data_IF_645712325235
#
_entry.id   IF_645712325235
#
_cell.length_a   1.000
_cell.length_b   1.000
_cell.length_c   1.000
_cell.angle_alpha   90.00
_cell.angle_beta   90.00
_cell.angle_gamma   90.00
#
_symmetry.space_group_name_H-M   'P 1'
#
loop_
_entity.id
_entity.type
_entity.pdbx_description
1 polymer ?
#
# COMPACT_ATOMS: atom_id res chain seq x y z
N UNK A 1 16.76 -16.43 20.38
CA UNK A 1 15.58 -16.29 21.07
C UNK A 1 14.50 -16.67 19.61
N UNK A 2 13.40 -17.35 19.33
CA UNK A 2 12.21 -18.22 18.54
C UNK A 2 11.77 -16.65 19.16
N UNK A 3 11.72 -15.95 17.64
CA UNK A 3 10.49 -14.24 17.31
C UNK A 3 9.63 -14.71 18.18
N UNK A 4 8.21 -14.13 19.08
CA UNK A 4 7.17 -14.49 19.76
C UNK A 4 6.62 -14.28 18.04
N UNK A 5 5.82 -14.71 17.46
CA UNK A 5 5.19 -14.51 16.34
C UNK A 5 3.55 -13.72 16.56
N UNK A 6 3.66 -12.40 17.27
CA UNK A 6 3.22 -11.29 17.27
C UNK A 6 2.12 -11.35 16.06
N UNK A 7 0.81 -12.15 16.46
CA UNK A 7 -0.32 -11.70 15.20
C UNK A 7 -0.55 -10.80 15.09
N UNK A 8 -0.33 -9.67 15.74
CA UNK A 8 -1.02 -8.49 15.99
C UNK A 8 -2.61 -8.50 16.13
N UNK A 9 -3.41 -7.21 16.25
CA UNK A 9 -4.43 -6.99 16.78
C UNK A 9 -5.22 -8.02 15.86
N UNK A 10 -6.03 -8.38 16.92
CA UNK A 10 -6.85 -9.22 16.66
C UNK A 10 -6.46 -10.64 15.24
N UNK A 11 -5.09 -10.57 15.43
CA UNK A 11 -4.49 -11.62 14.54
C UNK A 11 -4.39 -11.29 13.16
N UNK A 12 -4.93 -9.50 12.93
CA UNK A 12 -5.00 -9.49 11.42
C UNK A 12 -3.36 -9.69 10.66
N UNK A 13 -2.47 -9.39 11.39
CA UNK A 13 -0.41 -9.68 10.37
C UNK A 13 -0.96 -11.07 10.28
N UNK A 14 -1.41 -12.72 10.52
CA UNK A 14 -1.63 -13.67 10.01
C UNK A 14 -2.93 -14.54 9.41
N UNK A 15 -3.61 -13.27 9.03
CA UNK A 15 -4.91 -13.51 8.32
C UNK A 15 -4.92 -12.77 7.01
N UNK A 16 -5.58 -13.63 6.39
CA UNK A 16 -6.30 -13.06 4.94
C UNK A 16 -6.99 -12.05 5.02
N UNK A 17 -6.88 -10.74 4.56
CA UNK A 17 -7.91 -9.58 4.89
C UNK A 17 -8.18 -8.91 3.84
N UNK A 18 -9.06 -7.78 3.86
CA UNK A 18 -8.83 -6.88 2.50
C UNK A 18 -8.27 -5.91 3.22
N UNK A 19 -7.99 -4.99 1.93
CA UNK A 19 -6.80 -4.10 2.41
C UNK A 19 -7.20 -2.93 1.51
N UNK A 20 -7.24 -1.49 1.68
CA UNK A 20 -6.82 -0.57 0.58
C UNK A 20 -6.42 -0.94 -0.58
N UNK A 21 -5.01 -0.83 -0.39
CA UNK A 21 -3.50 -1.49 -0.88
C UNK A 21 -2.60 -2.10 0.24
N UNK A 22 -1.51 -2.99 -0.66
CA UNK A 22 -0.58 -3.61 -0.35
C UNK A 22 0.82 -3.06 -1.23
N UNK A 23 1.98 -2.72 -0.64
CA UNK A 23 3.52 -2.79 -1.53
C UNK A 23 3.51 -3.24 -2.58
N UNK A 24 3.72 -2.39 -3.83
CA UNK A 24 4.16 -2.92 -5.15
C UNK A 24 5.05 -4.55 -4.85
N UNK A 25 5.56 -4.40 -3.73
CA UNK A 25 6.92 -5.16 -4.02
C UNK A 25 6.83 -6.81 -4.23
N UNK A 26 5.50 -7.57 -3.74
CA UNK A 26 4.87 -8.72 -4.10
C UNK A 26 3.64 -8.44 -4.35
N UNK A 27 2.67 -8.42 -5.66
CA UNK A 27 1.69 -8.74 -6.06
C UNK A 27 1.19 -9.50 -6.82
N UNK A 28 -0.02 -9.99 -6.67
CA UNK A 28 -0.45 -11.00 -8.46
C UNK A 28 -1.75 -10.23 -8.51
N UNK A 29 -1.73 -10.35 -9.74
CA UNK A 29 -3.21 -9.84 -10.20
C UNK A 29 -3.40 -10.84 -11.46
N UNK A 30 -5.16 -10.88 -11.60
CA UNK A 30 -5.25 -11.21 -13.00
C UNK A 30 -5.53 -10.25 -14.26
N UNK A 31 -4.63 -11.17 -15.38
CA UNK A 31 -4.08 -10.48 -16.31
C UNK A 31 -5.24 -9.35 -16.59
N UNK A 32 -6.62 -9.66 -17.06
CA UNK A 32 -7.25 -9.05 -17.31
C UNK A 32 -7.82 -8.01 -16.46
N UNK A 33 -7.89 -7.38 -15.48
CA UNK A 33 -7.52 -6.59 -14.59
C UNK A 33 -6.36 -5.52 -14.78
N UNK A 34 -5.20 -6.27 -14.68
CA UNK A 34 -4.44 -5.50 -15.02
C UNK A 34 -4.17 -4.55 -16.40
N UNK A 35 -4.85 -5.06 -17.43
CA UNK A 35 -4.83 -4.55 -18.40
C UNK A 35 -6.63 -3.50 -18.70
N UNK A 36 -7.28 -3.96 -17.98
CA UNK A 36 -8.89 -3.04 -17.75
C UNK A 36 -8.25 -1.43 -16.79
N UNK A 37 -7.54 -1.54 -15.71
CA UNK A 37 -7.11 -0.43 -15.12
C UNK A 37 -6.01 0.45 -15.85
N UNK A 38 -5.48 -0.30 -16.70
CA UNK A 38 -4.45 -0.10 -17.69
C UNK A 38 -3.04 0.62 -17.41
N UNK A 39 -2.61 -0.82 -16.40
CA UNK A 39 -1.50 -1.55 -15.52
C UNK A 39 -1.03 -0.26 -14.84
N UNK A 40 0.14 -0.19 -14.38
CA UNK A 40 0.88 1.09 -13.26
C UNK A 40 1.20 2.29 -14.21
N UNK A 41 0.59 3.51 -13.05
CA UNK A 41 0.97 4.82 -13.71
C UNK A 41 1.99 5.00 -13.70
N UNK A 42 2.73 5.60 -15.03
CA UNK A 42 3.86 5.71 -14.96
C UNK A 42 4.81 7.12 -14.16
N UNK A 43 3.12 7.93 -13.86
CA UNK A 43 3.51 9.26 -13.22
C UNK A 43 4.18 8.63 -12.09
N UNK A 44 4.19 7.03 -11.45
CA UNK A 44 4.85 7.29 -10.00
C UNK A 44 5.62 6.16 -10.55
N UNK A 45 6.92 6.88 -10.83
CA UNK A 45 7.94 6.00 -11.09
C UNK A 45 8.80 5.03 -10.03
N UNK A 46 8.34 5.56 -8.74
CA UNK A 46 9.25 4.51 -7.79
C UNK A 46 8.21 4.95 -6.75
N UNK A 47 7.66 5.96 -6.03
CA UNK A 47 6.97 5.74 -4.90
C UNK A 47 5.43 5.86 -5.23
N UNK A 48 4.59 5.33 -4.08
CA UNK A 48 2.61 5.45 -4.10
C UNK A 48 2.23 4.41 -5.67
N UNK A 49 3.43 3.87 -6.51
CA UNK A 49 2.72 2.96 -8.15
C UNK A 49 2.20 1.51 -6.92
N UNK A 50 2.05 1.07 -6.26
CA UNK A 50 1.79 -0.54 -5.76
C UNK A 50 0.36 0.16 -4.88
N UNK A 51 0.26 1.82 -4.07
CA UNK A 51 -1.12 2.35 -3.94
C UNK A 51 -2.11 2.45 -4.43
N UNK A 52 -1.22 3.22 -5.88
CA UNK A 52 -2.01 4.20 -6.96
C UNK A 52 -2.81 3.00 -7.31
N UNK A 53 -2.08 1.84 -7.86
CA UNK A 53 -2.77 0.66 -8.57
C UNK A 53 -3.76 -0.03 -8.12
N UNK A 54 -3.47 0.03 -6.53
CA UNK A 54 -4.86 -0.73 -5.67
C UNK A 54 -5.70 -0.20 -5.51
N UNK A 55 -5.82 0.92 -5.71
CA UNK A 55 -6.73 2.28 -5.29
C UNK A 55 -7.42 2.14 -6.72
N UNK A 56 -7.24 2.35 -7.88
CA UNK A 56 -7.56 2.29 -9.29
C UNK A 56 -8.36 0.23 -9.45
N UNK A 57 -7.90 0.01 -8.66
CA UNK A 57 -8.01 -1.71 -8.96
C UNK A 57 -9.55 -1.90 -8.15
N UNK A 58 -9.35 -1.26 -6.87
CA UNK A 58 -10.99 -1.22 -5.93
C UNK A 58 -11.95 0.17 -6.85
N UNK A 59 -11.53 0.85 -7.20
CA UNK A 59 -12.33 1.71 -8.68
C UNK A 59 -13.58 1.02 -9.44
N UNK A 60 -12.31 0.07 -10.10
CA UNK A 60 -13.05 -0.82 -10.92
C UNK A 60 -13.61 -2.28 -10.29
N UNK A 61 -14.16 -1.61 -8.71
CA UNK A 61 -14.99 -3.00 -8.23
C UNK A 61 -14.31 -3.86 -7.84
N UNK A 62 -13.17 -4.48 -7.82
CA UNK A 62 -12.19 -5.45 -6.73
C UNK A 62 -11.48 -5.11 -5.91
N UNK A 63 -10.95 -6.50 -5.09
CA UNK A 63 -10.30 -6.16 -4.06
C UNK A 63 -8.83 -6.45 -3.77
N UNK A 64 -8.46 -5.67 -2.59
CA UNK A 64 -7.49 -6.00 -2.71
C UNK A 64 -7.06 -6.90 -1.17
N UNK A 65 -6.46 -8.24 -1.97
CA UNK A 65 -6.35 -8.82 -0.53
C UNK A 65 -4.70 -9.18 0.14
N UNK A 66 -4.31 -8.88 0.94
CA UNK A 66 -3.37 -9.58 1.82
C UNK A 66 -3.40 -11.56 2.41
N UNK A 67 -2.14 -11.48 1.68
CA UNK A 67 -1.91 -13.09 1.52
C UNK A 67 -0.84 -13.82 2.77
N UNK A 68 -1.00 -13.71 4.00
CA UNK A 68 0.36 -14.37 5.13
C UNK A 68 0.72 -15.72 4.47
N UNK A 69 0.13 -16.70 3.37
CA UNK A 69 0.68 -17.52 3.76
C UNK A 69 2.06 -17.85 2.88
N UNK A 70 1.81 -16.48 1.79
CA UNK A 70 3.32 -16.33 0.97
C UNK A 70 4.32 -15.08 1.83
N UNK A 71 5.85 -15.76 1.96
CA UNK A 71 6.88 -15.24 2.85
C UNK A 71 7.76 -15.04 1.33
N UNK A 72 7.98 -13.66 1.19
CA UNK A 72 9.29 -13.42 0.96
C UNK A 72 10.23 -12.14 1.46
N UNK A 73 11.20 -12.22 1.76
CA UNK A 73 12.35 -11.34 1.86
C UNK A 73 12.56 -9.98 1.11
N UNK A 74 12.74 -8.96 0.94
CA UNK A 74 12.59 -7.76 0.52
C UNK A 74 13.56 -7.16 1.28
N UNK A 75 15.18 -6.95 1.01
CA UNK A 75 16.12 -6.19 1.30
C UNK A 75 15.94 -4.56 0.92
N UNK A 76 14.68 -3.59 1.96
CA UNK A 76 14.41 -2.63 1.33
C UNK A 76 16.13 -1.83 1.49
N UNK A 77 15.85 -0.95 0.20
CA UNK A 77 17.15 0.40 0.29
C UNK A 77 18.38 -0.15 -0.23
N UNK A 78 18.63 -1.83 -0.62
CA UNK A 78 20.09 -2.09 -0.63
C UNK A 78 20.28 -1.28 -2.86
N UNK A 79 19.60 -1.44 -3.50
CA UNK A 79 19.88 -1.22 -4.83
C UNK A 79 19.82 0.21 -4.76
N UNK A 80 18.44 0.50 -4.65
CA UNK A 80 17.94 2.42 -4.85
C UNK A 80 18.38 2.94 -4.07
N UNK A 81 19.18 2.73 -2.65
CA UNK A 81 19.25 3.90 -1.47
C UNK A 81 18.37 4.84 -1.09
N UNK A 82 18.34 5.57 -0.34
CA UNK A 82 16.98 6.19 0.61
C UNK A 82 16.67 7.61 -0.36
N UNK A 83 15.82 8.24 -0.76
CA UNK A 83 15.43 9.37 -1.57
C UNK A 83 15.96 10.35 -0.91
N UNK A 84 16.50 10.69 0.46
CA UNK A 84 17.21 11.41 1.32
C UNK A 84 18.69 11.74 0.89
N UNK A 85 18.79 10.69 0.00
CA UNK A 85 20.88 10.72 -0.19
C UNK A 85 20.88 11.63 -1.34
N UNK A 86 20.29 11.81 -2.28
CA UNK A 86 20.51 12.50 -3.33
C UNK A 86 18.97 13.88 -3.34
N UNK A 87 19.24 14.96 -4.18
CA UNK A 87 18.46 15.96 -4.11
C UNK A 87 17.32 15.68 -4.86
N UNK A 88 17.93 14.88 -6.00
CA UNK A 88 17.24 14.52 -7.46
C UNK A 88 15.82 13.28 -7.05
N UNK A 89 16.53 12.64 -6.34
CA UNK A 89 15.41 11.42 -5.68
C UNK A 89 14.34 12.20 -5.00
N UNK A 90 14.80 13.01 -4.10
CA UNK A 90 13.99 13.91 -2.85
C UNK A 90 12.60 14.85 -3.90
N UNK A 91 13.42 15.39 -4.83
CA UNK A 91 12.48 16.04 -5.54
C UNK A 91 11.18 15.46 -6.44
N UNK A 92 11.90 14.21 -7.11
CA UNK A 92 10.64 13.04 -7.55
C UNK A 92 10.00 12.62 -6.50
N UNK A 93 10.29 12.33 -5.15
CA UNK A 93 9.56 11.97 -4.09
C UNK A 93 8.32 13.02 -3.95
N UNK A 94 9.00 13.81 -3.73
CA UNK A 94 7.97 15.08 -3.43
C UNK A 94 7.24 15.77 -4.00
N UNK A 95 7.62 15.40 -5.52
CA UNK A 95 6.27 15.26 -7.08
C UNK A 95 5.65 14.19 -6.78
N UNK A 96 5.95 13.01 -6.50
CA UNK A 96 4.59 11.50 -6.75
C UNK A 96 4.09 11.98 -5.57
N UNK A 97 4.46 12.22 -3.98
CA UNK A 97 3.47 12.47 -3.11
C UNK A 97 2.75 13.47 -3.21
N UNK A 98 2.61 14.85 -4.10
CA UNK A 98 2.10 15.41 -4.05
C UNK A 98 0.83 15.24 -5.08
N UNK A 99 0.99 14.51 -6.46
CA UNK A 99 0.75 14.01 -6.76
C UNK A 99 -0.69 13.15 -6.70
N UNK A 100 0.06 11.93 -5.55
CA UNK A 100 -0.55 10.85 -4.86
C UNK A 100 -1.91 11.73 -4.41
N UNK A 101 -1.13 12.78 -3.18
CA UNK A 101 -2.32 13.11 -2.27
C UNK A 101 -3.66 13.94 -3.24
N UNK A 102 -2.55 15.09 -4.32
CA UNK A 102 -3.74 14.96 -5.33
C UNK A 102 -4.73 14.57 -5.97
N UNK A 103 -4.88 13.14 -6.21
CA UNK A 103 -5.51 12.68 -7.60
C UNK A 103 -5.99 11.57 -6.66
N UNK A 104 -5.87 11.31 -4.88
CA UNK A 104 -6.73 10.61 -4.00
C UNK A 104 -7.06 11.63 -2.99
N UNK A 105 -7.52 12.67 -3.19
CA UNK A 105 -7.92 13.62 -2.37
C UNK A 105 -9.47 13.00 -1.39
N UNK A 106 -10.43 12.61 -2.26
CA UNK A 106 -12.05 11.75 -1.63
C UNK A 106 -11.36 10.81 -1.14
N UNK A 107 -10.65 10.01 -1.39
CA UNK A 107 -9.67 8.97 -0.18
C UNK A 107 -9.51 9.31 0.95
N UNK A 108 -8.62 10.16 1.22
CA UNK A 108 -8.35 10.63 2.49
C UNK A 108 -9.06 11.72 3.38
N UNK A 109 -10.15 12.01 2.45
CA UNK A 109 -11.01 13.06 3.14
C UNK A 109 -12.32 11.78 3.79
N UNK A 110 -12.64 10.56 3.04
CA UNK A 110 -13.40 10.03 3.16
C UNK A 110 -12.61 8.88 4.45
N UNK A 111 -11.59 8.62 4.33
CA UNK A 111 -11.05 7.83 4.97
C UNK A 111 -10.66 6.39 4.64
N UNK A 112 -9.98 5.18 4.97
CA UNK A 112 -9.71 4.15 4.67
C UNK A 112 -10.67 3.07 4.92
N UNK A 113 -11.99 3.27 4.13
CA UNK A 113 -12.89 2.27 4.46
C UNK A 113 -12.92 0.50 5.05
N UNK A 114 -11.51 0.00 4.97
CA UNK A 114 -10.85 -0.79 5.05
C UNK A 114 -10.16 -0.77 6.79
N UNK A 115 -10.41 0.05 7.58
CA UNK A 115 -9.81 0.22 9.23
C UNK A 115 -11.36 0.05 9.48
N UNK A 116 -12.55 -0.15 9.43
CA UNK A 116 -13.44 -0.02 10.16
C UNK A 116 -13.78 1.28 10.90
N UNK A 117 -15.41 1.51 11.13
CA UNK A 117 -16.04 2.75 11.93
C UNK A 117 -15.26 3.07 13.17
N UNK A 118 -15.00 1.76 13.87
CA UNK A 118 -14.56 1.35 15.71
C UNK A 118 -13.02 1.93 15.78
N UNK A 119 -11.73 1.17 15.06
CA UNK A 119 -10.44 2.01 15.70
C UNK A 119 -10.67 3.32 15.36
N UNK A 120 -9.90 4.22 16.49
CA UNK A 120 -9.43 5.47 16.32
C UNK A 120 -8.01 5.33 14.93
N UNK A 121 -8.64 6.28 14.26
CA UNK A 121 -7.88 6.74 13.57
C UNK A 121 -5.75 7.34 14.40
N UNK A 122 -6.48 7.83 15.49
CA UNK A 122 -4.95 8.29 15.82
C UNK A 122 -4.28 7.81 17.17
N UNK A 123 -5.17 6.26 17.07
CA UNK A 123 -4.32 4.75 18.02
C UNK A 123 -3.50 4.23 17.17
N UNK A 124 -1.98 4.31 17.84
CA UNK A 124 -1.28 2.94 17.45
C UNK A 124 -1.45 1.80 17.93
N UNK A 125 -2.60 1.61 18.77
CA UNK A 125 -2.73 0.08 19.08
C UNK A 125 -4.25 0.07 18.46
N UNK A 126 -5.06 0.68 17.47
CA UNK A 126 -6.39 0.88 17.73
C UNK A 126 -7.63 0.73 18.89
N UNK A 127 -6.97 1.28 19.56
CA UNK A 127 -7.75 1.34 20.78
C UNK A 127 -9.24 2.15 19.95
N UNK A 128 -10.66 1.52 20.39
CA UNK A 128 -11.67 2.63 20.45
C UNK A 128 -11.42 3.93 21.21
#
# INVERSE_FOLDING_TARGET
>A
MPFAKRKGYLARAVRPGNFSAVTGTCQMVRRNVFERVGGYNEAFAVGFNGADFCLRVWEASYRTIFAPYAELYHYEFTSRGREEANEEKLRRWKREQALFIQRWAEFFLDGDSWLGPNPSSDSEYFSL
#
